data_IF_455999425417
#
_entry.id   IF_455999425417
#
_cell.length_a   1.000
_cell.length_b   1.000
_cell.length_c   1.000
_cell.angle_alpha   90.00
_cell.angle_beta   90.00
_cell.angle_gamma   90.00
#
_symmetry.space_group_name_H-M   'P 1'
#
loop_
_entity.id
_entity.type
_entity.pdbx_description
1 polymer ?
#
# COMPACT_ATOMS: atom_id res chain seq x y z
N UNK A 1 6.49 3.21 -14.81
CA UNK A 1 6.16 5.03 -14.15
C UNK A 1 4.95 5.17 -14.74
N UNK A 2 4.19 6.09 -14.24
CA UNK A 2 3.61 7.22 -14.88
C UNK A 2 3.45 7.55 -15.77
N UNK A 3 2.78 7.50 -17.28
CA UNK A 3 3.41 7.65 -18.69
C UNK A 3 3.16 9.19 -18.32
N UNK A 4 1.97 10.04 -17.92
CA UNK A 4 1.48 10.88 -18.07
C UNK A 4 2.20 11.75 -17.26
N UNK A 5 2.45 11.59 -15.88
CA UNK A 5 2.91 12.42 -14.56
C UNK A 5 4.24 12.06 -14.03
N UNK A 6 5.02 11.09 -14.98
CA UNK A 6 6.51 10.58 -14.76
C UNK A 6 6.82 10.59 -13.16
N UNK A 7 5.34 10.26 -12.29
CA UNK A 7 5.86 9.83 -10.85
C UNK A 7 5.76 7.99 -10.75
N UNK A 8 6.84 7.78 -9.64
CA UNK A 8 7.23 6.65 -9.69
C UNK A 8 5.57 5.76 -8.22
N UNK A 9 5.22 4.64 -8.44
CA UNK A 9 4.09 4.36 -7.77
C UNK A 9 4.70 3.04 -8.03
N UNK A 10 3.87 2.22 -6.16
CA UNK A 10 3.79 0.88 -6.61
C UNK A 10 2.45 0.45 -7.46
N UNK A 11 2.74 -1.04 -7.94
CA UNK A 11 1.46 -1.60 -8.16
C UNK A 11 1.54 -2.86 -7.47
N UNK A 12 0.18 -3.10 -6.89
CA UNK A 12 -0.04 -4.57 -6.30
C UNK A 12 -0.86 -5.30 -7.25
N UNK A 13 -0.18 -6.18 -7.73
CA UNK A 13 -1.15 -7.17 -8.25
C UNK A 13 -1.90 -8.32 -7.21
N UNK A 14 -3.17 -8.45 -7.24
CA UNK A 14 -4.27 -9.21 -6.28
C UNK A 14 -4.48 -10.59 -7.01
N UNK A 15 -4.66 -11.47 -7.41
CA UNK A 15 -5.20 -12.83 -7.94
C UNK A 15 -6.29 -13.10 -7.39
N UNK A 16 -7.52 -13.08 -8.21
CA UNK A 16 -9.02 -12.60 -7.62
C UNK A 16 -9.08 -14.64 -7.36
N UNK A 17 -8.69 -15.33 -7.95
CA UNK A 17 -8.54 -16.85 -7.26
C UNK A 17 -7.96 -17.29 -5.73
N UNK A 18 -7.22 -16.25 -5.60
CA UNK A 18 -6.54 -16.23 -3.60
C UNK A 18 -7.76 -15.57 -3.38
N UNK A 19 -8.97 -14.58 -3.73
CA UNK A 19 -9.61 -13.96 -2.68
C UNK A 19 -10.31 -14.57 -2.41
N UNK A 20 -10.76 -15.16 -1.16
CA UNK A 20 -12.17 -15.48 -0.81
C UNK A 20 -13.35 -15.16 -0.73
N UNK A 21 -13.23 -13.96 -0.61
CA UNK A 21 -14.54 -12.63 -0.60
C UNK A 21 -13.98 -11.56 -1.53
N UNK A 22 -14.39 -11.70 -2.80
CA UNK A 22 -14.43 -10.50 -3.49
C UNK A 22 -15.17 -9.16 -3.62
N UNK A 23 -16.63 -9.40 -3.23
CA UNK A 23 -17.26 -8.26 -2.46
C UNK A 23 -16.77 -7.04 -1.45
N UNK A 24 -16.00 -8.34 -0.13
CA UNK A 24 -15.71 -7.50 0.47
C UNK A 24 -14.12 -6.81 0.46
N UNK A 25 -13.64 -7.66 -0.35
CA UNK A 25 -12.40 -6.77 -1.49
C UNK A 25 -12.47 -5.71 -1.56
N UNK A 26 -13.29 -5.61 -2.45
CA UNK A 26 -13.44 -4.23 -3.16
C UNK A 26 -14.16 -3.09 -1.99
N UNK A 27 -15.21 -3.62 -1.43
CA UNK A 27 -15.59 -3.10 0.00
C UNK A 27 -14.33 -1.87 0.60
N UNK A 28 -12.73 -2.70 0.90
CA UNK A 28 -11.55 -2.17 1.24
C UNK A 28 -10.99 -1.46 0.60
N UNK A 29 -11.16 -1.86 -0.75
CA UNK A 29 -10.73 -0.61 -2.01
C UNK A 29 -11.56 0.60 -2.08
N UNK A 30 -12.83 0.77 -1.46
CA UNK A 30 -13.81 1.89 -1.42
C UNK A 30 -13.28 2.55 -0.55
N UNK A 31 -12.95 2.14 0.74
CA UNK A 31 -12.73 2.95 1.99
C UNK A 31 -11.17 2.91 1.36
N UNK A 32 -10.33 2.75 1.03
CA UNK A 32 -8.69 3.27 0.71
C UNK A 32 -8.75 4.49 -0.21
N UNK A 33 -9.83 4.64 -1.08
CA UNK A 33 -10.08 5.37 -2.10
C UNK A 33 -10.44 6.86 -1.28
N UNK A 34 -11.10 6.83 -0.02
CA UNK A 34 -11.94 7.67 1.01
C UNK A 34 -10.71 8.09 1.80
N UNK A 35 -9.56 7.67 1.90
CA UNK A 35 -8.01 7.67 2.70
C UNK A 35 -7.10 9.00 2.18
N UNK A 36 -7.12 10.07 2.57
CA UNK A 36 -5.72 10.98 2.28
C UNK A 36 -5.50 11.81 3.77
N UNK A 37 -4.55 10.94 4.16
CA UNK A 37 -3.76 11.34 5.70
C UNK A 37 -2.22 11.03 5.28
N UNK A 38 -1.39 11.84 5.51
CA UNK A 38 -0.02 12.02 5.61
C UNK A 38 0.76 10.66 5.94
N UNK A 39 0.12 10.03 7.06
CA UNK A 39 0.89 8.71 7.25
C UNK A 39 0.06 7.27 6.84
N UNK A 40 -0.96 7.21 5.53
CA UNK A 40 -1.77 6.69 5.53
C UNK A 40 -1.15 6.42 3.43
N UNK A 41 -1.14 5.53 3.35
CA UNK A 41 -0.80 4.64 2.25
C UNK A 41 -1.59 5.51 0.78
N UNK A 42 -1.48 6.52 0.31
CA UNK A 42 -2.53 6.63 -1.14
C UNK A 42 -2.98 5.67 -1.75
N UNK A 43 -4.06 5.31 -2.41
CA UNK A 43 -4.90 4.52 -3.31
C UNK A 43 -4.49 5.44 -4.30
N UNK A 44 -4.29 5.61 -5.35
CA UNK A 44 -4.46 6.40 -6.67
C UNK A 44 -5.53 6.05 -7.98
N UNK A 45 -5.01 4.88 -8.19
CA UNK A 45 -5.99 3.97 -9.56
C UNK A 45 -6.31 2.56 -8.90
N UNK A 46 -7.18 1.70 -9.70
CA UNK A 46 -7.53 0.35 -9.64
C UNK A 46 -7.60 -0.02 -10.74
N UNK A 47 -7.03 -0.98 -11.68
CA UNK A 47 -7.15 -1.55 -12.69
C UNK A 47 -7.75 -3.25 -12.44
N UNK A 48 -8.71 -3.80 -13.08
CA UNK A 48 -9.35 -4.74 -13.31
C UNK A 48 -9.51 -5.89 -14.72
N UNK A 49 -8.98 -7.06 -14.47
CA UNK A 49 -8.77 -7.87 -15.67
C UNK A 49 -9.54 -9.20 -15.32
N UNK A 50 -9.75 -10.48 -15.66
CA UNK A 50 -10.51 -11.48 -15.47
C UNK A 50 -9.69 -12.03 -14.25
N UNK A 51 -8.67 -12.14 -14.05
CA UNK A 51 -7.64 -12.33 -13.25
C UNK A 51 -6.96 -11.94 -12.02
N UNK A 52 -6.76 -10.73 -12.32
CA UNK A 52 -6.42 -9.71 -11.02
C UNK A 52 -7.05 -8.75 -10.75
N UNK A 53 -6.75 -7.89 -10.05
CA UNK A 53 -6.74 -6.68 -9.75
C UNK A 53 -5.59 -6.04 -8.99
N UNK A 54 -5.37 -4.95 -9.67
CA UNK A 54 -3.99 -4.05 -9.22
C UNK A 54 -4.88 -2.61 -9.26
N UNK A 55 -3.46 -2.52 -7.71
CA UNK A 55 -4.03 -1.48 -7.00
C UNK A 55 -2.41 -0.88 -7.37
N UNK A 56 -2.45 0.93 -7.84
CA UNK A 56 -1.60 1.78 -8.14
C UNK A 56 -1.70 2.55 -6.67
N UNK A 57 -0.45 2.48 -5.73
CA UNK A 57 -0.43 3.13 -4.71
C UNK A 57 0.51 3.99 -4.31
N UNK A 58 0.91 4.62 -3.63
CA UNK A 58 2.04 5.64 -3.03
C UNK A 58 3.07 4.27 -2.89
N UNK A 59 4.04 5.05 -3.80
CA UNK A 59 5.77 3.90 -3.45
C UNK A 59 6.14 4.25 -2.31
N UNK A 60 6.19 3.89 -1.38
CA UNK A 60 7.27 3.98 -0.11
C UNK A 60 8.72 3.06 -0.35
N UNK A 61 9.83 4.14 -0.15
CA UNK A 61 11.10 3.63 -0.74
C UNK A 61 12.14 2.98 1.11
N UNK A 62 10.87 3.73 1.96
CA UNK A 62 11.64 3.42 3.33
C UNK A 62 11.40 1.82 3.45
N UNK A 63 11.54 1.09 2.93
CA UNK A 63 10.97 -0.45 4.36
C UNK A 63 10.27 -0.79 5.26
N UNK A 64 10.19 -1.93 5.76
CA UNK A 64 9.44 -2.26 6.98
C UNK A 64 10.05 -1.65 7.70
N UNK A 65 9.01 -1.40 8.98
CA UNK A 65 9.53 -1.54 10.09
C UNK A 65 10.09 -2.22 11.35
N UNK A 66 9.72 -3.08 10.89
CA UNK A 66 10.26 -4.57 11.62
C UNK A 66 11.27 -4.95 11.36
N UNK A 67 11.95 -4.83 10.06
CA UNK A 67 13.21 -5.06 9.43
C UNK A 67 14.15 -3.82 9.91
N UNK A 68 13.59 -2.69 10.12
CA UNK A 68 14.58 -1.93 11.04
C UNK A 68 15.18 -1.77 12.47
N UNK A 69 13.67 -2.66 13.25
CA UNK A 69 14.33 -3.11 14.73
C UNK A 69 14.75 -3.96 15.05
N UNK A 70 14.83 -5.29 13.67
CA UNK A 70 15.63 -6.50 13.68
C UNK A 70 17.46 -6.09 13.64
N UNK A 71 17.68 -4.75 12.63
CA UNK A 71 18.62 -4.41 12.50
C UNK A 71 19.59 -3.60 13.05
N UNK A 72 18.75 -3.01 14.22
CA UNK A 72 18.91 -2.27 14.92
C UNK A 72 18.86 -2.82 16.73
N UNK A 73 18.30 -3.90 16.93
CA UNK A 73 17.84 -4.38 18.00
C UNK A 73 16.70 -4.20 18.52
N UNK A 74 16.68 -2.52 18.99
CA UNK A 74 15.55 -1.78 19.44
C UNK A 74 15.65 0.06 19.22
N UNK A 75 14.57 0.65 19.32
CA UNK A 75 14.37 1.82 18.86
C UNK A 75 14.11 2.69 20.63
N UNK A 76 15.34 3.78 21.23
CA UNK A 76 14.86 4.37 22.58
C UNK A 76 12.88 4.65 22.50
N UNK A 77 12.68 4.76 23.41
CA UNK A 77 11.05 5.40 23.89
C UNK A 77 10.72 6.55 22.90
N UNK A 78 11.77 7.74 23.13
CA UNK A 78 11.43 9.04 22.95
C UNK A 78 11.57 8.70 20.94
N UNK A 79 12.61 7.81 20.19
CA UNK A 79 12.76 7.65 18.65
C UNK A 79 11.16 7.27 18.15
N UNK A 80 10.71 5.71 19.34
CA UNK A 80 9.89 5.04 18.79
C UNK A 80 8.18 5.79 19.30
N UNK A 81 8.38 6.92 19.88
CA UNK A 81 7.19 8.20 20.11
C UNK A 81 7.17 8.72 18.71
N UNK A 82 8.12 8.86 18.06
CA UNK A 82 8.06 10.16 17.23
C UNK A 82 7.73 9.61 15.51
N UNK A 83 8.55 7.76 15.53
CA UNK A 83 7.47 6.93 14.13
C UNK A 83 6.61 6.53 14.35
#
# INVERSE_FOLDING_TARGET
TDKILRTARAAKAVSKKKLKNIPRFRQEIDIMKNLDHPNIVKLFETFEDDEKIYLIMELCTGGELFDKIVKKGYFTEAYACFI
#
